data_IF_837100352832
#
_entry.id   IF_837100352832
#
_cell.length_a   1.000
_cell.length_b   1.000
_cell.length_c   1.000
_cell.angle_alpha   90.00
_cell.angle_beta   90.00
_cell.angle_gamma   90.00
#
_symmetry.space_group_name_H-M   'P 1'
#
loop_
_entity.id
_entity.type
_entity.pdbx_description
1 polymer ?
#
# COMPACT_ATOMS: atom_id res chain seq x y z
N UNK A 1 -55.49 32.09 -40.17
CA UNK A 1 -55.52 31.86 -38.95
C UNK A 1 -54.89 30.11 -38.95
N UNK A 2 -53.66 29.84 -38.50
CA UNK A 2 -53.16 28.96 -38.74
C UNK A 2 -51.93 28.77 -37.82
N UNK A 3 -52.18 27.84 -36.51
CA UNK A 3 -51.53 27.90 -35.54
C UNK A 3 -50.15 26.88 -35.88
N UNK A 4 -48.88 27.41 -35.30
CA UNK A 4 -47.58 26.30 -35.35
C UNK A 4 -47.32 25.84 -33.88
N UNK A 5 -47.30 25.15 -33.69
CA UNK A 5 -46.94 24.62 -32.35
C UNK A 5 -45.67 24.44 -32.20
N UNK A 6 -44.81 24.94 -31.92
CA UNK A 6 -43.41 24.62 -31.81
C UNK A 6 -43.24 23.47 -30.90
N UNK A 7 -42.94 22.24 -31.51
CA UNK A 7 -42.96 21.28 -30.55
C UNK A 7 -40.97 21.57 -30.00
N UNK A 8 -41.27 22.03 -28.79
CA UNK A 8 -39.25 22.10 -28.23
C UNK A 8 -38.88 20.60 -28.25
N UNK A 9 -38.35 19.79 -29.00
CA UNK A 9 -37.60 18.93 -28.56
C UNK A 9 -36.54 18.89 -27.45
N UNK A 10 -36.60 18.71 -26.37
CA UNK A 10 -35.44 18.72 -24.95
C UNK A 10 -34.76 17.55 -25.46
N UNK A 11 -33.88 17.19 -26.37
CA UNK A 11 -32.79 16.17 -26.24
C UNK A 11 -31.90 16.24 -25.22
N UNK A 12 -32.47 16.00 -23.69
CA UNK A 12 -31.67 15.48 -22.87
C UNK A 12 -31.14 14.43 -23.28
N UNK A 13 -29.65 14.88 -23.24
CA UNK A 13 -28.40 14.59 -23.71
C UNK A 13 -27.97 13.56 -22.33
N UNK A 14 -28.56 12.50 -22.19
CA UNK A 14 -27.89 11.39 -20.64
C UNK A 14 -26.90 11.64 -21.07
N UNK A 15 -25.37 12.27 -20.89
CA UNK A 15 -24.17 12.08 -20.34
C UNK A 15 -24.03 10.57 -19.81
N UNK A 16 -23.82 9.92 -19.67
CA UNK A 16 -24.07 8.29 -19.07
C UNK A 16 -22.37 8.71 -18.39
N UNK A 17 -22.03 9.25 -17.10
CA UNK A 17 -21.20 8.94 -16.19
C UNK A 17 -20.38 7.51 -16.64
N UNK A 18 -19.46 7.28 -17.31
CA UNK A 18 -19.28 6.17 -17.76
C UNK A 18 -18.00 6.14 -16.35
N UNK A 19 -18.33 4.69 -15.78
CA UNK A 19 -17.61 4.27 -14.51
C UNK A 19 -16.18 4.52 -14.79
N UNK A 20 -15.78 5.41 -14.28
CA UNK A 20 -14.11 5.08 -13.80
C UNK A 20 -13.23 4.61 -12.85
N UNK A 21 -12.83 3.65 -13.49
CA UNK A 21 -12.10 2.35 -13.01
C UNK A 21 -10.07 3.05 -12.68
N UNK A 22 -9.93 3.38 -11.46
CA UNK A 22 -8.64 3.55 -11.41
C UNK A 22 -7.76 2.55 -10.32
N UNK A 23 -6.67 2.30 -10.45
CA UNK A 23 -5.77 1.56 -9.59
C UNK A 23 -5.46 2.35 -8.63
N UNK A 24 -5.39 1.80 -7.67
CA UNK A 24 -5.26 2.79 -5.76
C UNK A 24 -4.10 2.11 -5.26
N UNK A 25 -3.28 2.57 -4.50
CA UNK A 25 -2.24 1.75 -3.57
C UNK A 25 -3.21 2.37 -2.36
N UNK A 26 -3.03 1.35 -1.63
CA UNK A 26 -3.71 1.55 -0.24
C UNK A 26 -2.13 0.80 0.69
N UNK A 27 -2.19 2.30 1.36
CA UNK A 27 -0.84 2.15 2.18
C UNK A 27 -1.76 1.57 3.33
N UNK A 28 -1.42 0.51 4.43
CA UNK A 28 -1.35 0.08 5.47
C UNK A 28 -1.09 0.57 6.83
N UNK A 29 -2.39 1.09 8.14
CA UNK A 29 -2.03 1.21 8.58
C UNK A 29 -1.36 1.10 9.89
N UNK A 30 -1.60 1.88 11.04
CA UNK A 30 -0.55 1.10 12.58
C UNK A 30 -2.37 0.64 12.94
N UNK A 31 -3.56 0.51 12.20
CA UNK A 31 -4.29 -0.39 12.67
C UNK A 31 -4.59 -1.70 12.27
N UNK A 32 -3.23 -1.73 11.41
CA UNK A 32 -3.38 -3.40 10.65
C UNK A 32 -3.03 -4.33 11.52
N UNK A 33 -3.78 -5.13 12.89
CA UNK A 33 -2.62 -6.14 13.25
C UNK A 33 -3.16 -7.28 12.95
N UNK A 34 -1.99 -8.19 13.04
CA UNK A 34 -2.33 -9.42 12.64
C UNK A 34 -1.82 -10.60 13.64
N UNK A 35 -2.62 -11.70 14.26
CA UNK A 35 -2.73 -12.24 15.11
C UNK A 35 -2.16 -13.85 14.38
N UNK A 36 -0.55 -14.50 15.07
CA UNK A 36 -0.31 -16.16 14.08
C UNK A 36 -0.74 -16.69 14.75
N UNK A 37 -0.99 -17.91 14.55
CA UNK A 37 -0.65 -19.10 15.19
C UNK A 37 0.04 -19.88 14.39
N UNK A 38 0.49 -20.91 14.90
CA UNK A 38 1.48 -21.79 14.00
C UNK A 38 1.64 -23.24 15.01
N UNK A 39 1.60 -24.44 14.24
CA UNK A 39 2.35 -25.76 14.85
C UNK A 39 3.09 -26.13 13.76
N UNK A 40 3.81 -27.07 14.49
CA UNK A 40 5.67 -27.45 14.27
C UNK A 40 5.39 -28.83 14.09
N UNK A 41 4.98 -30.04 13.27
CA UNK A 41 5.52 -31.41 13.94
C UNK A 41 7.00 -31.84 13.36
N UNK A 42 7.45 -32.19 15.05
CA UNK A 42 8.70 -32.25 15.18
C UNK A 42 8.58 -34.04 14.67
N UNK A 43 8.84 -34.83 13.91
CA UNK A 43 9.03 -36.63 13.68
C UNK A 43 9.46 -37.24 15.01
N UNK A 44 10.26 -36.75 15.60
CA UNK A 44 11.63 -37.26 16.87
C UNK A 44 10.46 -37.95 17.89
N UNK A 45 9.35 -36.65 17.81
CA UNK A 45 8.48 -36.54 18.76
C UNK A 45 6.64 -37.45 19.01
N UNK A 46 6.87 -37.75 17.78
CA UNK A 46 5.90 -38.59 17.51
C UNK A 46 5.01 -38.20 17.10
N UNK A 47 3.15 -38.05 16.73
CA UNK A 47 2.06 -37.55 15.98
C UNK A 47 1.94 -36.12 16.83
N UNK A 48 2.45 -35.68 17.90
CA UNK A 48 2.17 -34.52 18.68
C UNK A 48 2.57 -33.60 18.13
N UNK A 49 1.55 -32.49 17.62
CA UNK A 49 2.19 -31.11 16.80
C UNK A 49 2.69 -30.11 18.47
N UNK A 50 3.71 -29.57 18.01
CA UNK A 50 4.05 -28.88 19.30
C UNK A 50 3.39 -27.30 18.37
N UNK A 51 2.41 -27.00 19.07
CA UNK A 51 1.70 -25.84 19.28
C UNK A 51 2.35 -24.02 19.52
N UNK A 52 3.09 -23.05 18.66
CA UNK A 52 3.45 -22.31 19.27
C UNK A 52 2.07 -21.58 20.10
N UNK A 53 3.03 -20.72 20.94
CA UNK A 53 2.08 -19.60 21.59
C UNK A 53 1.29 -19.14 20.87
N UNK A 54 0.03 -19.53 21.14
CA UNK A 54 -1.11 -19.13 19.86
C UNK A 54 -1.71 -17.57 19.69
N UNK A 55 -0.92 -16.56 20.84
CA UNK A 55 -1.73 -15.06 20.09
C UNK A 55 -0.34 -14.10 20.74
N UNK A 56 0.49 -14.36 19.76
CA UNK A 56 1.50 -13.01 19.48
C UNK A 56 0.88 -12.53 17.85
N UNK A 57 0.63 -11.15 18.31
CA UNK A 57 0.45 -10.01 17.93
C UNK A 57 1.54 -9.46 17.09
N UNK A 58 1.14 -9.08 15.64
CA UNK A 58 2.45 -8.19 14.88
C UNK A 58 1.32 -7.04 14.08
N UNK A 59 2.33 -6.05 14.55
CA UNK A 59 1.78 -4.80 12.88
C UNK A 59 2.15 -5.08 11.49
N UNK A 60 1.38 -4.89 11.03
CA UNK A 60 1.97 -4.88 9.27
C UNK A 60 1.87 -3.83 8.64
N UNK A 61 2.79 -3.79 7.82
CA UNK A 61 3.57 -2.54 7.21
C UNK A 61 3.21 -2.76 5.68
N UNK A 62 3.39 -2.03 4.98
CA UNK A 62 3.17 -2.07 3.67
C UNK A 62 2.02 -1.56 2.43
N UNK A 63 2.02 -2.32 1.26
CA UNK A 63 0.63 -1.59 0.62
C UNK A 63 -0.05 -2.45 -0.26
N UNK A 64 -1.52 -2.42 -0.38
CA UNK A 64 -2.20 -3.44 -1.30
C UNK A 64 -2.34 -2.53 -2.18
N UNK A 65 -2.48 -3.37 -3.56
CA UNK A 65 -3.11 -2.60 -4.71
C UNK A 65 -4.61 -3.12 -4.93
N UNK A 66 -4.87 -2.36 -5.45
CA UNK A 66 -7.31 -2.28 -5.82
C UNK A 66 -7.08 -1.29 -6.57
N UNK A 67 -7.70 -2.14 -7.95
CA UNK A 67 -8.41 -1.53 -8.54
C UNK A 67 -9.87 -1.21 -8.05
N UNK A 68 -10.36 0.07 -8.21
CA UNK A 68 -11.81 0.59 -7.82
C UNK A 68 -12.41 1.43 -8.69
N UNK A 69 -13.84 0.64 -9.04
CA UNK A 69 -14.18 1.35 -10.01
C UNK A 69 -15.65 2.72 -9.32
N UNK A 70 -15.70 3.83 -9.76
CA UNK A 70 -16.06 4.01 -8.66
C UNK A 70 -17.16 5.45 -10.05
N UNK A 71 -18.57 5.45 -9.57
CA UNK A 71 -19.31 6.41 -9.83
C UNK A 71 -19.91 7.52 -9.25
N UNK A 72 -19.14 8.98 -9.41
CA UNK A 72 -19.61 10.18 -8.86
C UNK A 72 -18.98 9.79 -7.09
N UNK A 73 -17.79 9.29 -7.22
CA UNK A 73 -16.82 9.11 -6.32
C UNK A 73 -17.24 8.07 -5.02
N UNK A 74 -18.34 7.24 -5.31
CA UNK A 74 -19.13 5.99 -4.81
C UNK A 74 -18.25 4.96 -5.58
N UNK A 75 -17.45 4.23 -4.67
CA UNK A 75 -16.90 2.95 -5.30
C UNK A 75 -17.89 1.63 -5.53
N UNK A 76 -18.19 1.07 -6.59
CA UNK A 76 -19.28 0.58 -7.05
C UNK A 76 -18.72 -1.13 -7.28
N UNK A 77 -17.27 -1.48 -7.41
CA UNK A 77 -16.86 -2.51 -7.68
C UNK A 77 -15.13 -2.46 -7.47
N UNK A 78 -14.75 -3.25 -7.02
CA UNK A 78 -13.29 -3.25 -7.10
C UNK A 78 -12.64 -4.66 -8.07
N UNK A 79 -11.57 -4.39 -7.72
CA UNK A 79 -10.29 -5.68 -7.82
C UNK A 79 -9.08 -5.77 -6.54
N UNK A 80 -8.61 -6.55 -5.64
CA UNK A 80 -7.47 -6.81 -5.24
C UNK A 80 -6.16 -7.25 -6.54
N UNK A 81 -5.35 -6.44 -6.60
CA UNK A 81 -3.99 -6.43 -7.41
C UNK A 81 -2.75 -6.86 -6.94
N UNK A 82 -2.02 -7.64 -7.78
CA UNK A 82 -0.91 -7.85 -6.82
C UNK A 82 0.13 -6.72 -7.09
N UNK A 83 1.21 -6.55 -6.81
CA UNK A 83 1.83 -5.26 -6.55
C UNK A 83 1.97 -4.70 -5.15
N UNK A 84 1.01 -4.71 -4.15
CA UNK A 84 0.92 -4.55 -2.84
C UNK A 84 2.59 -5.29 -2.29
N UNK A 85 2.75 -5.04 -1.59
CA UNK A 85 3.64 -6.15 -0.14
C UNK A 85 3.61 -5.26 0.73
N UNK A 86 3.32 -6.58 2.14
CA UNK A 86 2.76 -6.22 3.50
C UNK A 86 3.43 -7.18 4.32
N UNK A 87 4.09 -7.24 5.32
CA UNK A 87 5.44 -7.34 5.90
C UNK A 87 5.06 -7.34 7.60
N UNK A 88 5.35 -7.91 8.77
CA UNK A 88 5.57 -7.56 9.86
C UNK A 88 6.07 -6.67 9.97
N UNK A 89 6.10 -5.70 11.04
CA UNK A 89 6.94 -4.74 11.95
C UNK A 89 8.50 -5.34 12.54
N UNK A 90 9.19 -6.25 11.72
CA UNK A 90 10.17 -6.84 12.47
C UNK A 90 10.21 -8.57 12.54
N UNK A 91 10.82 -9.53 13.13
CA UNK A 91 10.85 -10.94 13.29
C UNK A 91 9.66 -11.52 14.20
N UNK A 92 8.99 -12.25 13.79
CA UNK A 92 7.87 -13.06 14.39
C UNK A 92 8.61 -14.76 14.90
N UNK A 93 8.84 -14.05 16.71
CA UNK A 93 9.53 -15.13 17.01
C UNK A 93 8.16 -15.97 17.78
N UNK A 94 7.94 -17.37 17.91
CA UNK A 94 7.49 -18.31 18.70
C UNK A 94 8.61 -18.91 19.59
N UNK A 95 8.67 -19.58 20.62
CA UNK A 95 9.13 -20.09 21.73
C UNK A 95 8.50 -21.34 22.12
N UNK A 96 8.79 -22.12 22.04
CA UNK A 96 8.30 -24.09 22.75
C UNK A 96 9.04 -24.22 23.94
N UNK A 97 8.53 -24.17 24.90
CA UNK A 97 9.12 -23.82 26.48
C UNK A 97 7.85 -25.23 26.98
N UNK A 98 8.68 -26.57 27.68
CA UNK A 98 8.01 -27.43 27.90
C UNK A 98 8.52 -27.17 29.82
N UNK A 99 7.58 -27.66 30.51
CA UNK A 99 7.93 -27.42 31.73
C UNK A 99 9.17 -28.04 32.32
N UNK A 100 9.98 -27.97 32.95
CA UNK A 100 11.13 -28.52 33.17
C UNK A 100 12.47 -28.62 32.17
N UNK A 101 11.98 -28.27 31.20
CA UNK A 101 13.20 -28.97 30.50
C UNK A 101 13.77 -28.00 29.86
N UNK A 102 13.35 -25.96 29.96
CA UNK A 102 13.00 -24.94 29.23
C UNK A 102 13.29 -25.08 28.07
N UNK A 103 13.88 -24.33 26.96
CA UNK A 103 13.38 -23.93 25.40
C UNK A 103 13.60 -25.18 24.83
N UNK A 104 13.23 -26.19 24.08
CA UNK A 104 13.72 -27.04 23.61
C UNK A 104 13.25 -27.29 22.10
N UNK A 105 12.65 -26.48 21.56
CA UNK A 105 12.53 -25.52 20.42
C UNK A 105 12.20 -24.15 19.95
N UNK A 106 12.62 -23.65 19.14
CA UNK A 106 12.21 -22.30 18.84
C UNK A 106 11.71 -21.78 17.47
N UNK A 107 10.82 -20.88 16.81
CA UNK A 107 10.72 -21.05 15.56
C UNK A 107 10.85 -19.39 15.45
N UNK A 108 11.62 -19.15 14.35
CA UNK A 108 11.66 -17.42 14.61
C UNK A 108 11.35 -17.29 12.74
N UNK A 109 10.34 -16.57 12.05
CA UNK A 109 9.83 -17.00 11.43
C UNK A 109 10.23 -14.58 10.95
N UNK A 110 10.92 -14.40 10.03
CA UNK A 110 11.34 -13.60 9.20
C UNK A 110 11.05 -12.98 7.84
N UNK A 111 11.58 -11.64 7.59
CA UNK A 111 11.46 -11.49 6.52
C UNK A 111 10.11 -11.72 5.25
N UNK A 112 8.99 -12.31 6.31
CA UNK A 112 7.45 -12.77 5.80
C UNK A 112 7.28 -11.17 4.66
N UNK A 113 6.77 -11.94 3.31
CA UNK A 113 5.88 -10.52 2.56
C UNK A 113 5.16 -11.34 2.20
N UNK A 114 3.80 -10.86 2.27
CA UNK A 114 2.67 -11.00 1.60
C UNK A 114 1.83 -10.04 0.62
N UNK A 115 1.14 -10.68 -0.26
CA UNK A 115 0.20 -10.60 -1.81
C UNK A 115 -0.56 -10.59 -1.67
N UNK A 116 -2.41 -10.07 -1.68
CA UNK A 116 -3.47 -10.80 -1.88
C UNK A 116 -3.75 -10.17 -3.20
N UNK A 117 -4.60 -11.00 -3.62
CA UNK A 117 -5.28 -11.28 -5.34
C UNK A 117 -6.54 -11.15 -5.18
N UNK A 118 -7.50 -10.97 -6.04
CA UNK A 118 -9.31 -11.07 -6.23
C UNK A 118 -9.12 -11.36 -7.55
N UNK A 119 -10.26 -12.29 -7.59
CA UNK A 119 -11.12 -11.85 -8.39
C UNK A 119 -12.36 -10.21 -8.73
N UNK A 120 -12.36 -9.68 -10.17
CA UNK A 120 -13.26 -8.56 -9.74
C UNK A 120 -14.54 -8.74 -8.70
N UNK A 121 -14.97 -7.97 -7.89
CA UNK A 121 -15.84 -7.57 -6.91
C UNK A 121 -17.12 -6.62 -7.01
N UNK A 122 -18.32 -6.63 -6.38
CA UNK A 122 -19.21 -5.74 -6.47
C UNK A 122 -18.95 -5.24 -5.09
N UNK A 123 -18.91 -3.58 -4.60
CA UNK A 123 -18.75 -3.04 -3.69
C UNK A 123 -20.24 -2.77 -3.45
N UNK A 124 -21.02 -2.95 -2.25
CA UNK A 124 -22.78 -2.34 -2.03
C UNK A 124 -22.48 -1.74 -1.23
N UNK A 125 -22.98 -0.32 -0.95
CA UNK A 125 -22.50 0.55 0.28
C UNK A 125 -21.74 0.25 0.82
N UNK A 126 -20.40 0.61 0.14
CA UNK A 126 -19.30 0.10 0.95
C UNK A 126 -18.66 -0.98 1.04
N UNK A 127 -19.81 -1.96 1.30
CA UNK A 127 -19.41 -3.31 1.70
C UNK A 127 -19.39 -4.32 0.53
N UNK A 128 -17.90 -5.37 0.31
CA UNK A 128 -17.72 -6.16 -0.43
C UNK A 128 -17.62 -7.86 0.01
N UNK A 129 -17.74 -8.86 -1.35
CA UNK A 129 -16.88 -10.63 -0.67
C UNK A 129 -16.67 -11.06 -2.32
N UNK A 130 -15.31 -11.28 -1.83
CA UNK A 130 -14.90 -12.00 -3.30
C UNK A 130 -14.28 -13.24 -2.72
N UNK A 131 -13.57 -13.67 -3.56
CA UNK A 131 -12.46 -14.83 -3.62
C UNK A 131 -11.16 -14.53 -4.05
N UNK A 132 -10.58 -14.27 -2.61
CA UNK A 132 -9.23 -13.59 -3.05
C UNK A 132 -8.13 -15.16 -2.87
N UNK A 133 -6.88 -14.73 -3.07
CA UNK A 133 -5.95 -15.49 -2.70
C UNK A 133 -4.71 -14.88 -2.22
N UNK A 134 -4.02 -15.40 -0.86
CA UNK A 134 -3.09 -14.74 -0.39
C UNK A 134 -1.89 -15.28 -1.03
N UNK A 135 -0.85 -14.82 -1.23
CA UNK A 135 0.36 -15.30 -1.63
C UNK A 135 1.23 -15.04 -0.63
N UNK A 136 2.45 -15.52 -0.27
CA UNK A 136 3.71 -15.51 0.43
C UNK A 136 4.81 -15.71 -0.25
N UNK A 137 5.18 -14.10 -0.96
CA UNK A 137 6.18 -13.95 -1.66
C UNK A 137 7.56 -14.55 -1.57
N UNK A 138 8.22 -13.59 0.48
CA UNK A 138 8.82 -14.12 1.04
C UNK A 138 9.06 -14.82 2.19
N UNK A 139 9.96 -14.96 2.64
CA UNK A 139 9.73 -15.69 4.42
C UNK A 139 10.95 -16.56 4.42
N UNK A 140 11.32 -16.80 5.77
CA UNK A 140 11.89 -17.98 6.33
C UNK A 140 11.74 -18.28 7.93
N UNK A 141 11.27 -19.50 7.65
CA UNK A 141 11.14 -20.20 9.11
C UNK A 141 12.67 -20.95 9.87
N UNK A 142 13.38 -20.12 10.73
CA UNK A 142 13.98 -20.11 11.51
C UNK A 142 13.93 -21.28 12.53
N UNK A 143 13.86 -22.47 12.27
CA UNK A 143 13.44 -23.80 13.42
C UNK A 143 14.82 -24.01 14.12
N UNK A 144 14.82 -24.10 15.39
CA UNK A 144 16.07 -24.51 16.34
C UNK A 144 15.63 -25.75 17.23
N UNK A 145 15.71 -26.65 17.02
CA UNK A 145 15.49 -28.02 17.89
C UNK A 145 16.51 -28.50 18.43
N UNK A 146 16.53 -28.66 19.80
CA UNK A 146 17.67 -29.56 20.43
C UNK A 146 19.27 -29.30 19.53
N UNK A 147 19.34 -27.94 19.64
CA UNK A 147 20.54 -27.12 19.11
C UNK A 147 20.62 -27.27 17.83
N UNK A 148 20.07 -28.17 16.88
CA UNK A 148 20.52 -27.48 15.62
C UNK A 148 19.09 -26.64 15.34
N UNK A 149 19.90 -26.24 13.86
CA UNK A 149 19.14 -25.19 13.66
C UNK A 149 18.91 -25.46 11.70
N UNK A 150 17.61 -25.43 11.32
CA UNK A 150 17.50 -25.68 10.15
C UNK A 150 16.43 -24.11 9.76
N UNK A 151 17.20 -23.53 8.43
CA UNK A 151 16.24 -22.44 7.47
C UNK A 151 15.09 -22.86 6.65
N UNK A 152 14.05 -22.55 6.64
CA UNK A 152 13.12 -22.99 5.60
C UNK A 152 12.40 -22.07 5.31
N UNK A 153 12.67 -22.24 3.62
CA UNK A 153 11.92 -20.85 2.87
C UNK A 153 10.32 -21.00 2.71
N UNK A 154 9.82 -19.89 3.12
CA UNK A 154 8.15 -20.08 2.58
C UNK A 154 7.77 -19.02 1.68
N UNK A 155 8.92 -18.61 0.93
CA UNK A 155 7.98 -17.72 -0.18
C UNK A 155 7.89 -18.72 -0.98
N UNK A 156 7.08 -18.07 -1.94
CA UNK A 156 6.50 -19.00 -3.16
C UNK A 156 5.39 -19.63 -2.50
N UNK A 157 4.48 -19.65 -1.71
CA UNK A 157 3.14 -20.26 -1.27
C UNK A 157 2.23 -19.63 -1.19
N UNK A 158 1.06 -20.21 -2.00
CA UNK A 158 -0.13 -19.14 -2.66
C UNK A 158 -1.60 -20.27 -1.52
N UNK A 159 -2.31 -19.88 -0.92
CA UNK A 159 -3.45 -19.98 -0.23
C UNK A 159 -4.61 -21.15 -1.24
N UNK A 160 -5.09 -21.83 -1.35
CA UNK A 160 -6.73 -21.81 -1.90
C UNK A 160 -7.11 -20.52 -2.14
N UNK A 161 -8.02 -20.13 -2.77
CA UNK A 161 -8.54 -18.89 -3.08
C UNK A 161 -9.69 -19.09 -2.17
N UNK A 162 -10.19 -18.16 -1.12
CA UNK A 162 -10.72 -18.52 -0.06
C UNK A 162 -11.78 -17.49 -0.16
N UNK A 163 -13.00 -17.26 0.64
CA UNK A 163 -14.15 -16.01 0.26
C UNK A 163 -13.42 -14.78 1.52
N UNK A 164 -13.40 -14.02 1.03
CA UNK A 164 -12.79 -12.44 1.81
C UNK A 164 -14.22 -11.66 1.63
N UNK A 165 -14.27 -11.10 3.07
CA UNK A 165 -15.43 -9.79 3.26
C UNK A 165 -14.71 -8.50 4.16
N UNK A 166 -15.14 -7.26 2.93
CA UNK A 166 -14.31 -6.69 3.62
C UNK A 166 -15.61 -5.00 3.67
N UNK A 167 -15.00 -3.74 3.89
CA UNK A 167 -15.09 -2.50 3.62
C UNK A 167 -14.27 -1.84 2.97
N UNK A 168 -14.92 -1.25 1.91
CA UNK A 168 -13.89 0.25 0.99
C UNK A 168 -14.94 1.71 1.48
N UNK A 169 -14.91 2.43 2.20
CA UNK A 169 -15.19 3.52 2.46
C UNK A 169 -14.81 4.52 2.02
N UNK A 170 -15.22 5.99 1.50
CA UNK A 170 -15.13 7.07 0.99
C UNK A 170 -14.48 7.91 2.19
N UNK A 171 -13.16 8.27 2.21
CA UNK A 171 -13.05 9.55 3.34
C UNK A 171 -12.01 10.99 2.65
N UNK A 172 -11.94 11.76 3.48
CA UNK A 172 -11.80 13.30 2.89
C UNK A 172 -10.21 12.61 2.05
N UNK A 173 -10.20 12.82 0.92
CA UNK A 173 -8.68 12.48 0.09
C UNK A 173 -8.75 10.98 -0.38
N UNK A 174 -9.92 10.49 -0.49
CA UNK A 174 -10.45 9.36 -1.33
C UNK A 174 -10.94 8.11 -0.54
N UNK A 175 -10.05 6.97 -0.72
CA UNK A 175 -10.97 5.44 0.23
C UNK A 175 -9.72 4.86 1.23
N UNK A 176 -10.35 4.07 2.14
CA UNK A 176 -10.53 3.41 3.13
C UNK A 176 -11.01 2.05 3.22
N UNK A 177 -9.58 1.24 3.01
CA UNK A 177 -10.21 -0.25 3.18
C UNK A 177 -10.05 -1.08 4.20
N UNK A 178 -11.03 -1.80 4.72
CA UNK A 178 -10.50 -2.83 6.38
C UNK A 178 -10.96 -3.93 5.30
N UNK A 179 -10.07 -5.36 5.32
CA UNK A 179 -10.16 -6.73 4.85
C UNK A 179 -9.38 -7.34 5.67
N UNK A 180 -10.50 -8.10 7.01
CA UNK A 180 -10.33 -9.09 7.43
C UNK A 180 -9.62 -10.45 6.94
N UNK A 181 -8.75 -10.98 7.47
CA UNK A 181 -8.54 -11.91 7.50
C UNK A 181 -8.73 -13.32 7.93
N UNK A 182 -9.67 -14.21 7.79
CA UNK A 182 -10.42 -15.58 8.72
C UNK A 182 -9.27 -16.79 8.63
N UNK A 183 -8.12 -16.55 9.18
CA UNK A 183 -7.41 -18.02 9.41
C UNK A 183 -6.72 -18.12 8.10
N UNK A 184 -6.27 -16.84 7.06
CA UNK A 184 -5.49 -17.53 6.00
C UNK A 184 -3.96 -18.62 6.77
N UNK A 185 -4.34 -20.14 6.01
CA UNK A 185 -3.17 -20.93 6.78
C UNK A 185 -2.09 -21.14 5.74
N UNK A 186 -1.01 -21.04 5.79
CA UNK A 186 0.28 -21.35 4.88
C UNK A 186 1.05 -22.84 5.72
N UNK A 187 1.30 -23.74 4.78
CA UNK A 187 1.59 -25.83 5.19
C UNK A 187 2.76 -25.05 4.43
N UNK A 188 3.88 -25.61 5.41
CA UNK A 188 5.48 -25.81 4.96
C UNK A 188 5.80 -26.93 5.61
N UNK A 189 6.99 -27.59 4.58
CA UNK A 189 7.64 -28.81 4.80
C UNK A 189 9.10 -28.82 4.49
N UNK A 190 10.06 -28.75 5.43
CA UNK A 190 11.73 -29.24 5.13
C UNK A 190 11.95 -30.36 4.28
N UNK A 191 12.14 -30.29 2.96
CA UNK A 191 12.27 -31.77 2.04
C UNK A 191 13.50 -32.60 2.90
N UNK A 192 14.47 -32.24 3.60
CA UNK A 192 15.56 -32.90 4.24
C UNK A 192 15.38 -33.22 5.36
N UNK A 193 14.54 -32.84 6.51
CA UNK A 193 14.42 -33.14 7.56
C UNK A 193 13.13 -33.54 7.96
N UNK A 194 11.94 -33.41 6.98
CA UNK A 194 10.92 -33.81 7.45
C UNK A 194 9.74 -33.05 8.15
N UNK A 195 11.06 -32.19 8.64
CA UNK A 195 9.92 -31.18 9.89
C UNK A 195 9.35 -30.31 8.89
N UNK A 196 7.58 -30.43 9.11
CA UNK A 196 6.62 -29.23 8.82
C UNK A 196 5.98 -28.82 9.89
N UNK A 197 5.71 -27.79 9.65
CA UNK A 197 4.55 -26.57 10.30
C UNK A 197 3.23 -26.41 9.46
N UNK A 198 2.33 -24.96 10.45
CA UNK A 198 1.61 -24.33 9.44
C UNK A 198 2.03 -22.76 10.24
N UNK A 199 1.45 -21.81 9.20
CA UNK A 199 1.71 -20.33 9.88
C UNK A 199 0.27 -20.10 9.28
N UNK A 200 -0.93 -19.45 10.20
CA UNK A 200 -1.95 -19.12 10.04
C UNK A 200 -2.39 -18.01 10.28
N UNK A 201 -2.66 -17.14 9.44
CA UNK A 201 -2.87 -15.21 9.96
C UNK A 201 -4.42 -15.10 10.20
N UNK A 202 -4.04 -14.14 10.73
CA UNK A 202 -5.74 -13.85 11.20
C UNK A 202 -5.89 -12.12 11.82
N UNK A 203 -6.46 -11.44 11.56
CA UNK A 203 -6.72 -9.60 11.60
C UNK A 203 -7.48 -9.58 10.95
N UNK A 204 -6.84 -8.26 10.62
CA UNK A 204 -7.51 -6.86 9.32
C UNK A 204 -6.25 -6.44 8.84
N UNK A 205 -6.33 -6.53 7.35
CA UNK A 205 -5.42 -5.05 6.60
C UNK A 205 -6.54 -3.63 6.47
N UNK A 206 -6.07 -2.76 7.53
CA UNK A 206 -6.74 -1.63 7.65
C UNK A 206 -6.08 -0.91 6.34
N UNK A 207 -6.31 0.13 5.61
CA UNK A 207 -5.50 1.28 4.65
C UNK A 207 -6.49 1.97 4.53
N UNK A 208 -5.40 3.28 3.97
CA UNK A 208 -5.84 4.33 3.41
C UNK A 208 -5.16 4.61 2.07
N UNK A 209 -6.01 4.97 1.36
CA UNK A 209 -5.62 5.54 0.07
C UNK A 209 -5.00 6.76 0.01
N UNK A 210 -3.30 6.71 -0.52
CA UNK A 210 -2.47 7.81 -0.19
C UNK A 210 -2.28 8.25 -2.14
N UNK A 211 -3.00 9.00 -2.53
CA UNK A 211 -2.71 9.38 -4.33
C UNK A 211 -0.79 10.05 -4.45
N UNK A 212 -0.30 10.18 -3.12
CA UNK A 212 1.48 10.20 -3.57
C UNK A 212 2.23 9.49 -2.44
N UNK A 213 2.63 8.24 -3.15
CA UNK A 213 3.85 7.41 -2.07
C UNK A 213 5.39 7.04 -2.82
N UNK A 214 5.77 6.63 -1.90
CA UNK A 214 6.91 5.94 -2.19
C UNK A 214 7.47 4.66 -1.08
N UNK A 215 8.22 4.21 -1.72
CA UNK A 215 8.65 2.76 -0.51
C UNK A 215 10.07 3.39 0.23
N UNK A 216 10.72 4.51 0.06
CA UNK A 216 11.72 4.98 0.74
C UNK A 216 11.27 6.61 1.20
N UNK A 217 11.50 6.70 2.44
CA UNK A 217 11.75 7.85 2.99
C UNK A 217 12.60 8.92 3.75
N UNK A 218 13.56 7.73 3.43
CA UNK A 218 14.94 8.08 3.84
C UNK A 218 16.25 8.25 2.95
N UNK A 219 16.89 9.34 2.77
CA UNK A 219 18.18 8.91 1.61
C UNK A 219 19.37 9.29 2.10
N UNK A 220 20.68 8.21 2.47
CA UNK A 220 22.17 8.92 2.90
C UNK A 220 22.46 9.83 2.54
N UNK A 221 22.86 10.96 2.48
CA UNK A 221 23.91 12.21 2.33
C UNK A 221 25.03 11.86 1.58
N UNK A 222 25.63 10.55 2.36
CA UNK A 222 27.04 10.41 2.04
C UNK A 222 26.79 9.49 0.93
N UNK A 223 25.68 8.20 0.61
CA UNK A 223 25.75 7.13 -0.61
C UNK A 223 25.31 7.99 -1.70
N UNK A 224 23.81 9.33 -1.43
CA UNK A 224 23.01 9.69 -2.23
C UNK A 224 21.95 8.33 -2.37
N UNK A 225 20.96 8.34 -3.54
CA UNK A 225 19.74 7.76 -3.68
C UNK A 225 18.81 8.55 -4.66
N UNK A 226 18.13 7.74 -4.82
CA UNK A 226 16.79 8.06 -5.55
C UNK A 226 15.39 7.50 -4.94
N UNK A 227 14.59 8.54 -4.75
CA UNK A 227 13.10 8.30 -3.75
C UNK A 227 12.41 8.28 -5.12
N UNK A 228 11.76 7.08 -5.56
CA UNK A 228 10.34 7.50 -6.73
C UNK A 228 9.16 7.23 -5.87
N UNK A 229 8.49 8.52 -6.44
CA UNK A 229 7.02 9.11 -6.09
C UNK A 229 6.34 8.53 -6.94
N UNK A 230 5.45 7.36 -6.55
CA UNK A 230 3.99 7.13 -7.42
C UNK A 230 2.71 7.74 -7.17
N UNK A 231 2.50 8.09 -8.15
CA UNK A 231 1.19 9.76 -8.35
C UNK A 231 0.07 8.08 -9.03
N UNK A 232 -0.95 8.50 -8.20
CA UNK A 232 -1.97 8.09 -8.22
C UNK A 232 -3.76 9.03 -8.35
N UNK A 233 -4.36 9.08 -9.14
CA UNK A 233 -5.06 9.80 -8.96
C UNK A 233 -6.44 9.04 -9.55
N UNK A 234 -6.42 7.86 -10.07
CA UNK A 234 -7.36 6.89 -10.52
C UNK A 234 -7.75 7.56 -12.12
N UNK A 235 -8.60 6.45 -13.20
CA UNK A 235 -9.12 7.20 -14.20
C UNK A 235 -9.72 8.21 -14.75
N UNK A 236 -10.43 9.01 -13.70
CA UNK A 236 -11.31 10.23 -14.24
C UNK A 236 -10.09 11.02 -14.36
N UNK A 237 -9.21 11.00 -14.17
CA UNK A 237 -8.05 12.27 -14.42
C UNK A 237 -6.70 11.23 -15.69
N UNK A 238 -7.22 11.05 -16.00
CA UNK A 238 -6.63 9.89 -16.70
C UNK A 238 -5.99 11.15 -18.12
N UNK A 239 -5.16 11.59 -18.18
CA UNK A 239 -4.25 12.41 -19.44
C UNK A 239 -4.21 14.23 -18.75
N UNK A 240 -4.41 14.22 -17.65
CA UNK A 240 -4.78 15.44 -16.90
C UNK A 240 -2.94 15.52 -17.04
N UNK A 241 -3.19 17.38 -16.68
CA UNK A 241 -1.17 17.20 -16.27
C UNK A 241 -1.17 17.08 -14.78
N UNK A 242 0.27 16.81 -14.38
CA UNK A 242 0.47 16.88 -12.84
C UNK A 242 1.70 18.22 -12.80
N UNK A 243 1.56 18.25 -11.41
CA UNK A 243 3.02 19.09 -11.08
C UNK A 243 3.38 18.78 -9.68
N UNK A 244 4.23 17.99 -9.56
CA UNK A 244 4.94 17.56 -7.92
C UNK A 244 5.49 18.93 -7.48
N UNK A 245 5.12 19.31 -5.88
CA UNK A 245 5.71 20.27 -5.42
C UNK A 245 6.51 20.02 -4.72
N UNK A 246 7.63 20.58 -3.63
CA UNK A 246 8.57 20.65 -2.63
C UNK A 246 8.41 21.51 -1.66
N UNK A 247 8.32 21.55 -0.65
CA UNK A 247 8.52 22.45 0.75
C UNK A 247 9.80 21.90 1.46
N UNK A 248 10.54 22.67 2.04
CA UNK A 248 11.05 22.02 3.42
C UNK A 248 10.94 23.06 4.32
N UNK A 249 9.74 24.06 4.32
CA UNK A 249 9.34 24.55 5.42
C UNK A 249 7.73 23.81 6.24
N UNK A 250 7.64 22.69 5.68
CA UNK A 250 6.62 21.70 6.15
C UNK A 250 5.30 22.08 5.33
N UNK A 251 4.08 21.57 5.89
CA UNK A 251 2.73 20.90 5.27
C UNK A 251 1.66 21.79 5.87
N UNK A 252 1.71 22.84 7.03
CA UNK A 252 0.60 24.01 7.59
C UNK A 252 1.34 25.53 7.52
N UNK A 253 0.30 25.86 7.18
CA UNK A 253 -1.39 25.73 6.90
C UNK A 253 -1.53 25.26 5.28
N UNK A 254 -0.69 24.99 4.54
CA UNK A 254 -0.91 24.82 3.09
C UNK A 254 -1.09 25.89 2.11
N UNK A 255 -0.97 25.67 1.31
CA UNK A 255 -1.47 26.63 -0.30
C UNK A 255 -3.13 26.18 -0.59
N UNK A 256 -3.66 27.00 -0.81
CA UNK A 256 -4.62 27.58 -1.59
C UNK A 256 -5.16 27.46 -3.05
N UNK A 257 -4.98 26.41 -4.17
CA UNK A 257 -4.55 26.81 -5.54
C UNK A 257 -5.91 26.45 -6.24
N UNK A 258 -7.49 27.24 -5.57
CA UNK A 258 -8.94 27.20 -5.77
C UNK A 258 -9.31 25.93 -6.21
N UNK A 259 -10.47 26.17 -6.51
CA UNK A 259 -11.38 24.91 -6.43
C UNK A 259 -11.66 24.43 -5.12
N UNK A 260 -11.63 25.31 -4.14
CA UNK A 260 -11.59 24.71 -2.81
C UNK A 260 -10.44 23.89 -2.01
N UNK A 261 -9.55 23.52 -3.25
CA UNK A 261 -8.24 23.18 -2.95
C UNK A 261 -7.43 23.39 -2.41
N UNK A 262 -6.73 22.74 -1.42
CA UNK A 262 -5.71 23.16 -0.93
C UNK A 262 -4.12 21.95 -0.91
N UNK A 263 -3.35 22.61 -1.42
CA UNK A 263 -2.63 21.81 -1.51
C UNK A 263 -1.39 21.75 -0.19
N UNK A 264 -1.18 20.38 0.82
CA UNK A 264 -0.73 20.78 1.72
C UNK A 264 1.15 20.86 1.64
N UNK A 265 1.12 22.19 1.60
CA UNK A 265 2.58 22.70 1.47
C UNK A 265 3.05 23.86 1.50
N UNK A 266 3.60 24.44 2.44
CA UNK A 266 4.10 25.75 2.47
C UNK A 266 4.93 26.51 1.04
N UNK A 267 4.17 27.71 1.19
CA UNK A 267 5.02 28.46 -0.07
C UNK A 267 6.48 28.60 0.46
N UNK A 268 7.84 28.38 -0.28
CA UNK A 268 9.09 28.59 0.13
C UNK A 268 9.81 28.56 -1.29
N UNK A 269 11.22 28.37 -1.12
CA UNK A 269 12.32 28.53 -1.84
C UNK A 269 12.29 27.26 -2.77
N UNK A 270 12.17 26.27 -1.35
CA UNK A 270 11.87 24.67 -2.64
C UNK A 270 10.55 24.50 -3.08
N UNK A 271 9.91 24.97 -2.73
CA UNK A 271 7.95 25.17 -3.89
C UNK A 271 8.83 26.10 -4.89
N UNK A 272 9.29 27.43 -4.85
CA UNK A 272 9.43 28.00 -6.02
C UNK A 272 10.46 27.35 -6.94
N UNK A 273 11.20 26.71 -6.25
CA UNK A 273 12.45 26.09 -7.08
C UNK A 273 12.12 25.10 -7.88
N UNK A 274 11.28 23.76 -7.18
CA UNK A 274 10.40 22.52 -8.20
C UNK A 274 9.21 23.44 -8.86
N UNK A 275 8.38 24.42 -8.51
CA UNK A 275 7.52 24.98 -9.47
C UNK A 275 8.14 25.43 -10.77
N UNK A 276 9.46 26.14 -10.79
CA UNK A 276 9.52 26.76 -11.92
C UNK A 276 10.56 25.97 -12.70
N UNK A 277 11.33 24.71 -11.75
CA UNK A 277 12.23 24.03 -12.69
C UNK A 277 11.52 22.70 -12.38
N UNK A 278 10.59 22.10 -13.14
CA UNK A 278 10.18 20.71 -13.16
C UNK A 278 10.89 19.53 -14.16
N UNK A 279 11.84 19.00 -13.82
CA UNK A 279 12.00 17.39 -14.29
C UNK A 279 13.73 18.16 -14.83
N UNK A 280 14.33 18.86 -13.74
CA UNK A 280 15.38 19.82 -13.66
C UNK A 280 16.44 19.00 -12.22
N UNK A 281 17.21 18.51 -12.36
CA UNK A 281 18.16 17.98 -11.09
C UNK A 281 18.00 18.77 -9.86
N UNK A 282 17.50 18.58 -8.75
CA UNK A 282 17.19 16.59 -8.59
C UNK A 282 16.08 16.47 -8.63
N UNK A 283 14.76 16.87 -9.27
CA UNK A 283 13.56 16.68 -10.26
C UNK A 283 13.72 16.09 -11.22
N UNK A 284 13.37 14.56 -11.13
CA UNK A 284 13.22 13.78 -12.16
C UNK A 284 11.38 13.69 -12.52
N UNK A 285 11.05 13.78 -13.87
CA UNK A 285 9.39 13.38 -14.05
C UNK A 285 8.38 14.32 -13.17
N UNK A 286 8.58 14.69 -12.23
CA UNK A 286 8.01 15.95 -11.64
C UNK A 286 6.87 16.85 -11.98
N UNK A 287 7.05 16.67 -13.30
CA UNK A 287 5.64 17.67 -14.03
C UNK A 287 5.59 17.02 -15.61
N UNK A 288 4.18 16.78 -16.09
CA UNK A 288 3.98 16.04 -17.14
C UNK A 288 2.35 15.27 -17.06
N UNK A 289 1.96 14.38 -18.11
CA UNK A 289 0.39 14.25 -17.81
C UNK A 289 0.82 12.81 -17.15
N UNK A 290 -0.62 12.38 -16.69
CA UNK A 290 -0.92 11.46 -16.21
C UNK A 290 -1.26 10.46 -17.28
N UNK A 291 -1.30 9.08 -17.12
CA UNK A 291 -1.66 7.98 -18.13
C UNK A 291 -2.68 8.11 -18.24
N UNK A 292 -3.53 7.32 -19.02
CA UNK A 292 -4.96 6.87 -19.34
C UNK A 292 -5.89 6.36 -17.35
N UNK A 293 -4.96 5.77 -17.16
CA UNK A 293 -5.36 5.36 -15.26
C UNK A 293 -5.41 6.49 -14.39
N UNK A 294 -4.84 7.33 -14.63
CA UNK A 294 -4.46 8.19 -13.95
C UNK A 294 -2.97 8.16 -13.14
N UNK A 295 -2.12 7.73 -13.64
CA UNK A 295 -0.95 7.17 -12.87
C UNK A 295 0.72 8.11 -13.55
N UNK A 296 1.39 8.68 -12.63
CA UNK A 296 2.61 8.75 -13.38
C UNK A 296 4.03 8.45 -12.27
N UNK A 297 4.70 8.18 -12.67
CA UNK A 297 5.86 7.86 -11.72
C UNK A 297 6.83 9.38 -11.70
N UNK A 298 7.65 9.62 -10.69
CA UNK A 298 8.71 10.71 -10.38
C UNK A 298 9.56 10.81 -9.54
N UNK A 299 10.58 10.90 -9.38
CA UNK A 299 11.89 10.82 -8.61
C UNK A 299 12.81 11.91 -8.16
N UNK A 300 13.09 11.71 -7.00
CA UNK A 300 13.93 12.97 -6.48
C UNK A 300 15.34 12.41 -5.94
N UNK A 301 15.96 12.51 -7.03
CA UNK A 301 17.91 11.96 -7.00
C UNK A 301 18.85 13.01 -6.00
N UNK A 302 18.51 12.25 -5.30
CA UNK A 302 19.91 12.68 -4.14
C UNK A 302 21.60 12.68 -4.21
N UNK A 303 22.14 13.61 -4.76
CA UNK A 303 23.59 13.44 -5.07
C UNK A 303 24.24 12.56 -3.89
N UNK A 304 25.34 12.03 -4.38
CA UNK A 304 26.42 11.43 -3.37
C UNK A 304 27.35 12.31 -2.57
N UNK A 305 27.77 12.30 -1.58
CA UNK A 305 28.78 13.03 -1.15
C UNK A 305 28.54 14.44 -0.88
N UNK A 306 26.74 14.46 -0.17
CA UNK A 306 26.24 15.94 0.46
C UNK A 306 27.06 15.94 1.89
N UNK A 307 27.30 16.97 2.21
CA UNK A 307 27.77 17.93 3.32
C UNK A 307 26.75 17.26 4.52
N UNK A 308 27.48 16.76 5.38
CA UNK A 308 27.29 16.01 6.69
C UNK A 308 25.84 17.35 7.33
N UNK A 309 26.50 18.41 7.14
CA UNK A 309 25.53 19.65 7.50
C UNK A 309 24.01 19.72 7.54
N UNK A 310 23.58 18.82 5.90
CA UNK A 310 22.39 19.00 5.25
C UNK A 310 21.77 17.52 6.29
N UNK A 311 22.31 16.77 6.80
CA UNK A 311 21.46 15.53 7.40
C UNK A 311 20.48 16.03 8.54
N UNK A 312 19.43 15.37 8.54
CA UNK A 312 18.14 15.48 9.21
C UNK A 312 17.46 16.53 8.60
N UNK A 313 17.54 17.17 7.53
CA UNK A 313 16.84 17.94 6.41
C UNK A 313 15.83 17.02 6.23
N UNK A 314 14.37 17.48 6.36
CA UNK A 314 13.06 17.46 5.72
C UNK A 314 12.68 18.03 4.77
N UNK A 315 11.69 17.13 3.38
CA UNK A 315 11.40 18.13 2.52
C UNK A 315 10.34 17.00 2.39
N UNK A 316 9.03 18.10 2.33
CA UNK A 316 7.86 17.53 1.90
C UNK A 316 7.14 17.71 0.27
N UNK A 317 6.37 16.24 -0.12
CA UNK A 317 6.28 16.69 -1.53
C UNK A 317 4.90 16.21 -1.71
N UNK A 318 4.01 17.37 -2.91
CA UNK A 318 2.69 16.95 -2.88
C UNK A 318 2.56 17.29 -4.68
N UNK A 319 1.56 16.57 -5.06
CA UNK A 319 1.04 17.16 -6.51
C UNK A 319 -0.44 17.71 -6.53
N UNK A 320 -0.40 18.16 -7.08
CA UNK A 320 -1.60 18.74 -8.26
C UNK A 320 -1.91 18.40 -9.41
N UNK A 321 -3.14 18.12 -10.08
CA UNK A 321 -3.61 17.83 -11.51
C UNK A 321 -4.05 19.13 -11.61
N UNK A 322 -4.16 19.31 -13.08
CA UNK A 322 -4.57 20.25 -13.68
C UNK A 322 -5.26 19.30 -15.32
N UNK A 323 -6.56 19.62 -15.55
CA UNK A 323 -7.37 19.39 -16.36
C UNK A 323 -8.22 20.14 -17.53
N UNK A 324 -8.95 20.14 -18.51
CA UNK A 324 -9.42 21.03 -19.31
C UNK A 324 -11.08 22.02 -18.39
N UNK A 325 -10.87 21.07 -17.11
CA UNK A 325 -11.92 21.83 -16.54
C UNK A 325 -11.52 22.49 -15.17
N UNK A 326 -10.51 22.76 -15.54
CA UNK A 326 -9.67 23.67 -14.15
C UNK A 326 -8.33 22.75 -13.25
N UNK A 327 -8.12 22.96 -12.11
CA UNK A 327 -7.68 21.66 -10.87
C UNK A 327 -8.42 20.21 -10.31
N UNK A 328 -7.62 19.57 -10.53
CA UNK A 328 -8.90 18.33 -10.59
C UNK A 328 -8.38 18.03 -9.18
N UNK A 329 -7.33 17.37 -8.89
CA UNK A 329 -6.43 16.94 -7.60
C UNK A 329 -5.73 17.25 -6.87
N UNK A 330 -5.11 17.11 -5.28
CA UNK A 330 -4.43 17.26 -4.69
C UNK A 330 -4.15 16.10 -3.81
N UNK A 331 -2.42 15.67 -3.90
CA UNK A 331 -2.23 14.61 -2.97
C UNK A 331 -2.38 14.59 -2.16
N UNK A 332 -1.89 13.79 -1.19
CA UNK A 332 -1.37 14.13 0.34
C UNK A 332 0.25 14.03 0.61
N UNK A 333 0.61 15.12 1.70
CA UNK A 333 2.28 15.41 1.57
C UNK A 333 2.97 14.13 1.79
N UNK A 334 4.11 13.93 1.37
CA UNK A 334 5.04 12.95 1.39
C UNK A 334 6.80 13.38 1.75
N UNK A 335 7.06 12.56 2.71
CA UNK A 335 7.98 12.95 3.04
C UNK A 335 9.31 12.50 2.56
N UNK A 336 10.59 13.23 2.67
CA UNK A 336 11.77 12.59 2.27
C UNK A 336 12.68 13.43 3.18
N UNK A 337 13.71 12.61 4.28
CA UNK A 337 14.77 12.52 5.01
C UNK A 337 16.06 12.36 4.85
N UNK A 338 16.83 13.15 4.77
CA UNK A 338 18.45 12.77 4.36
C UNK A 338 18.93 12.62 5.64
N UNK A 339 19.17 11.04 5.59
CA UNK A 339 20.00 10.32 6.76
C UNK A 339 21.28 10.96 6.63
N UNK A 340 22.07 10.38 7.57
CA UNK A 340 23.68 10.52 7.37
C UNK A 340 24.35 9.84 6.94
#
# INVERSE_FOLDING_TARGET
MIWFARVSCVLALLVSVLPAQGHHVFVMDSGSAITYSGQMQIPLFGSQPITGQPANQFNVEGTAGVDITAVGGVPIAGQLVSGGVAGPTGPINAVVQVPFFGTLASIAITGVTLDVTSAPFNINQGAFTTMAQVNLLTGAAVVTALGSTTNIALGGQQTPPSMLSGTVTTVPGGYAASIPLNNVTFTFTDPASGLGGNLTLAGSFNSTYRPLNSATQGVSVSTGGVQTLQLSTGGSFGGDQYLVLASGSGTSPGLAIGGGLVLPLNFDNWFLQSYQSPNVLPFGNTGGALDSMGRAVATITVPTGLPPSVAGLSFDFAYATAGSSGYGMVSNPFPLVLLP
#
